data_IF_529189282974
#
_entry.id   IF_529189282974
#
_cell.length_a   1.000
_cell.length_b   1.000
_cell.length_c   1.000
_cell.angle_alpha   90.00
_cell.angle_beta   90.00
_cell.angle_gamma   90.00
#
_symmetry.space_group_name_H-M   'P 1'
#
loop_
_entity.id
_entity.type
_entity.pdbx_description
1 polymer ?
#
# COMPACT_ATOMS: atom_id res chain seq x y z
N UNK A 1 -12.82 -19.79 15.91
CA UNK A 1 -12.02 -19.47 14.45
C UNK A 1 -12.07 -17.55 14.88
N UNK A 2 -10.80 -17.37 14.62
CA UNK A 2 -9.72 -15.72 15.02
C UNK A 2 -9.98 -15.59 12.93
N UNK A 3 -10.96 -14.63 13.15
CA UNK A 3 -10.98 -13.70 12.17
C UNK A 3 -10.30 -12.82 12.01
N UNK A 4 -9.78 -12.53 10.59
CA UNK A 4 -8.43 -11.35 10.85
C UNK A 4 -8.34 -10.83 9.30
N UNK A 5 -7.41 -9.71 9.30
CA UNK A 5 -6.46 -9.56 8.21
C UNK A 5 -5.71 -10.66 7.81
N UNK A 6 -5.06 -11.30 6.58
CA UNK A 6 -4.71 -12.55 6.04
C UNK A 6 -3.72 -11.70 4.74
N UNK A 7 -2.56 -11.52 4.90
CA UNK A 7 -1.90 -11.32 3.44
C UNK A 7 -1.29 -12.19 2.56
N UNK A 8 -1.84 -12.45 1.67
CA UNK A 8 -2.19 -13.81 0.91
C UNK A 8 -1.28 -13.71 -0.02
N UNK A 9 -0.96 -12.67 -0.93
CA UNK A 9 0.04 -12.09 -1.53
C UNK A 9 0.70 -10.61 -1.78
N UNK A 10 2.01 -10.66 -1.40
CA UNK A 10 3.28 -9.34 -1.64
C UNK A 10 3.90 -9.61 -3.16
N UNK A 11 3.53 -8.13 -3.88
CA UNK A 11 4.49 -8.02 -5.13
C UNK A 11 5.22 -7.07 -5.28
N UNK A 12 6.48 -6.84 -4.07
CA UNK A 12 7.38 -5.91 -4.71
C UNK A 12 8.72 -6.13 -5.26
N UNK A 13 9.18 -5.70 -6.90
CA UNK A 13 10.24 -5.60 -7.11
C UNK A 13 11.27 -5.13 -6.70
N UNK A 14 12.30 -6.70 -6.63
CA UNK A 14 13.84 -6.39 -5.73
C UNK A 14 14.48 -5.11 -6.71
N UNK A 15 14.46 -4.99 -7.75
CA UNK A 15 14.90 -4.21 -8.53
C UNK A 15 14.15 -3.48 -9.68
N UNK A 16 14.36 -2.16 -9.58
CA UNK A 16 13.95 -1.45 -10.90
C UNK A 16 14.67 -0.49 -11.70
N UNK A 17 14.61 -0.32 -13.49
CA UNK A 17 15.37 1.19 -13.85
C UNK A 17 15.12 2.10 -13.36
N UNK A 18 16.49 2.98 -13.88
CA UNK A 18 16.08 4.22 -13.18
C UNK A 18 14.96 4.87 -14.11
N UNK A 19 13.89 6.02 -13.92
CA UNK A 19 13.24 6.25 -14.38
C UNK A 19 11.58 5.40 -15.15
N UNK A 20 11.88 4.05 -14.45
CA UNK A 20 10.56 3.13 -14.41
C UNK A 20 9.75 3.12 -13.37
N UNK A 21 8.55 2.65 -13.88
CA UNK A 21 7.26 3.03 -12.75
C UNK A 21 7.60 1.12 -12.33
N UNK A 22 7.38 1.41 -10.80
CA UNK A 22 6.99 0.23 -10.09
C UNK A 22 5.40 -0.15 -9.70
N UNK A 23 5.06 -1.49 -10.04
CA UNK A 23 4.04 -1.63 -9.00
C UNK A 23 3.96 -2.21 -7.77
N UNK A 24 3.68 -1.87 -6.75
CA UNK A 24 3.55 -2.10 -5.47
C UNK A 24 2.42 -3.10 -5.15
N UNK A 25 2.19 -4.17 -5.12
CA UNK A 25 0.87 -5.19 -4.60
C UNK A 25 0.59 -6.06 -3.59
N UNK A 26 -0.48 -6.21 -3.13
CA UNK A 26 -0.60 -6.54 -2.03
C UNK A 26 -2.22 -7.30 -2.24
N UNK A 27 -2.02 -8.35 -1.91
CA UNK A 27 -3.71 -9.30 -1.68
C UNK A 27 -3.74 -9.62 -0.23
N UNK A 28 -4.88 -9.50 0.14
CA UNK A 28 -5.20 -9.90 1.39
C UNK A 28 -6.64 -10.21 1.35
N UNK A 29 -6.96 -11.15 2.31
CA UNK A 29 -8.28 -11.56 2.88
C UNK A 29 -8.85 -10.68 4.30
N UNK A 30 -10.27 -10.33 4.05
CA UNK A 30 -10.29 -9.47 5.54
C UNK A 30 -11.33 -10.57 6.10
N UNK A 31 -12.02 -12.05 5.60
CA UNK A 31 -12.42 -12.83 6.60
C UNK A 31 -13.91 -12.36 7.37
N UNK A 32 -14.56 -11.47 6.43
CA UNK A 32 -15.83 -10.90 6.40
C UNK A 32 -15.41 -9.18 7.84
N UNK A 33 -14.37 -9.15 8.06
CA UNK A 33 -14.16 -7.71 8.19
C UNK A 33 -13.75 -6.39 7.37
N UNK A 34 -13.92 -5.00 7.84
CA UNK A 34 -13.68 -4.06 7.27
C UNK A 34 -11.98 -3.57 7.09
N UNK A 35 -11.81 -3.34 5.98
CA UNK A 35 -10.22 -2.97 6.25
C UNK A 35 -10.45 -1.23 6.50
N UNK A 36 -9.26 -1.24 7.32
CA UNK A 36 -8.77 -0.16 8.31
C UNK A 36 -8.26 0.75 7.50
N UNK A 37 -7.08 0.39 7.12
CA UNK A 37 -5.98 0.89 6.32
C UNK A 37 -4.94 0.16 5.46
N UNK A 38 -4.47 1.03 4.28
CA UNK A 38 -3.38 0.43 3.87
C UNK A 38 -2.13 1.29 3.49
N UNK A 39 -1.26 0.71 4.01
CA UNK A 39 -0.15 2.09 3.99
C UNK A 39 1.36 1.71 3.72
N UNK A 40 2.03 2.06 2.58
CA UNK A 40 3.29 2.11 1.98
C UNK A 40 4.25 3.00 2.30
N UNK A 41 5.78 2.31 3.09
CA UNK A 41 6.32 3.03 3.40
C UNK A 41 7.96 3.02 2.75
N UNK A 42 8.67 4.27 2.94
CA UNK A 42 9.98 3.63 2.18
C UNK A 42 10.93 4.85 3.34
N UNK A 43 11.95 3.64 3.77
CA UNK A 43 12.98 4.50 5.12
C UNK A 43 12.13 4.60 6.16
N UNK A 44 11.19 4.53 6.90
CA UNK A 44 10.21 4.62 7.88
C UNK A 44 9.14 5.72 7.54
N UNK A 45 9.45 6.36 6.00
CA UNK A 45 8.52 7.18 5.60
C UNK A 45 7.51 6.68 5.21
N UNK A 46 6.41 7.43 5.51
CA UNK A 46 4.68 7.03 4.84
C UNK A 46 4.71 8.01 3.59
N UNK A 47 4.35 7.51 2.64
CA UNK A 47 4.28 7.70 0.89
C UNK A 47 3.10 7.67 0.60
N UNK A 48 2.12 6.92 0.82
CA UNK A 48 0.93 6.29 0.08
C UNK A 48 0.00 5.87 1.75
N UNK A 49 -1.11 6.50 1.45
CA UNK A 49 -2.09 5.71 2.35
C UNK A 49 -3.05 5.26 1.51
N UNK A 50 -4.31 4.30 1.58
CA UNK A 50 -5.37 4.16 1.31
C UNK A 50 -6.50 3.66 2.63
N UNK A 51 -7.31 4.50 2.94
CA UNK A 51 -8.20 4.19 3.89
C UNK A 51 -9.90 4.25 3.26
N UNK A 52 -10.39 3.22 3.08
CA UNK A 52 -11.62 2.87 2.28
C UNK A 52 -12.86 4.20 2.98
N UNK A 53 -12.49 4.38 4.19
CA UNK A 53 -13.85 5.47 4.40
C UNK A 53 -13.07 6.55 4.85
N UNK A 54 -12.38 7.36 4.19
CA UNK A 54 -11.72 8.81 4.16
C UNK A 54 -12.24 8.81 2.58
N UNK A 55 -12.66 10.82 2.78
CA UNK A 55 -12.96 11.09 1.11
C UNK A 55 -11.75 12.21 1.06
N UNK A 56 -10.58 12.15 -0.17
CA UNK A 56 -10.74 10.92 -0.58
C UNK A 56 -10.07 9.83 -0.08
N UNK A 57 -10.07 8.73 -0.64
CA UNK A 57 -9.61 7.65 0.70
C UNK A 57 -8.22 7.01 -0.30
N UNK A 58 -7.84 7.58 -1.20
CA UNK A 58 -5.78 7.70 -1.09
C UNK A 58 -5.66 9.29 -0.82
N UNK A 59 -4.72 8.94 0.06
CA UNK A 59 -3.72 10.06 0.14
C UNK A 59 -2.05 9.79 -0.29
N UNK A 60 -1.50 11.27 -0.83
CA UNK A 60 -0.31 10.68 -1.23
C UNK A 60 0.87 11.67 -0.28
N UNK A 61 1.51 11.36 0.38
CA UNK A 61 2.75 11.85 1.19
C UNK A 61 4.08 12.12 0.23
N UNK A 62 4.41 13.64 -0.17
CA UNK A 62 5.25 13.76 -0.76
C UNK A 62 6.51 13.01 -0.46
N UNK A 63 7.37 12.60 -0.80
CA UNK A 63 8.45 12.01 -0.32
C UNK A 63 9.64 12.18 -1.13
N UNK A 64 11.19 12.77 -1.44
CA UNK A 64 11.91 12.79 -2.49
C UNK A 64 12.21 11.34 -3.20
N UNK A 65 12.42 11.50 -4.34
CA UNK A 65 12.33 10.46 -5.24
C UNK A 65 11.32 9.09 -5.37
N UNK A 66 10.02 9.61 -4.97
CA UNK A 66 9.44 8.96 -5.18
C UNK A 66 7.85 9.92 -5.30
N UNK A 67 7.39 9.46 -6.62
CA UNK A 67 6.20 10.09 -7.80
C UNK A 67 5.02 8.87 -7.71
N UNK A 68 3.95 9.33 -7.42
CA UNK A 68 2.51 8.86 -7.35
C UNK A 68 1.69 9.01 -8.98
N UNK A 69 1.29 8.25 -9.56
CA UNK A 69 0.60 8.31 -10.47
C UNK A 69 -1.28 8.09 -10.15
#
# INVERSE_FOLDING_TARGET
QISGLRITEMRIPNLIMRNKSATLGCKFEMEGESLYSVKWYKDGFEFYRYVPRDMPPAQVFPLPGIDID
#
